data_IF_252689769298
#
_entry.id   IF_252689769298
#
_cell.length_a   1.000
_cell.length_b   1.000
_cell.length_c   1.000
_cell.angle_alpha   90.00
_cell.angle_beta   90.00
_cell.angle_gamma   90.00
#
_symmetry.space_group_name_H-M   'P 1'
#
loop_
_entity.id
_entity.type
_entity.pdbx_description
1 polymer ?
#
# COMPACT_ATOMS: atom_id res chain seq x y z
N UNK A 1 0.26 3.69 0.20
CA UNK A 1 0.81 3.17 1.08
C UNK A 1 -0.06 1.80 1.25
N UNK A 2 1.21 0.80 1.68
CA UNK A 2 0.74 -0.78 1.44
C UNK A 2 -0.27 -1.06 3.09
N UNK A 3 -0.75 -2.35 2.72
CA UNK A 3 -1.61 -2.55 4.28
C UNK A 3 -2.01 -3.82 4.21
N UNK A 4 -1.19 -3.86 5.67
CA UNK A 4 -1.27 -5.06 6.49
C UNK A 4 -2.73 -5.33 7.25
N UNK A 5 -3.27 -6.76 7.12
CA UNK A 5 -4.46 -6.94 7.84
C UNK A 5 -4.06 -8.33 8.62
N UNK A 6 -3.97 -7.86 9.80
CA UNK A 6 -3.75 -9.30 11.16
C UNK A 6 -4.90 -9.57 11.55
N UNK A 7 -4.90 -11.30 11.14
CA UNK A 7 -5.88 -11.90 12.08
C UNK A 7 -5.19 -13.01 13.65
N UNK A 8 -5.98 -12.48 14.44
CA UNK A 8 -5.61 -13.69 16.04
C UNK A 8 -6.47 -15.00 15.88
N UNK A 9 -5.93 -15.66 16.13
CA UNK A 9 -6.83 -17.24 16.28
C UNK A 9 -8.32 -16.55 16.64
N UNK A 10 -8.52 -15.49 17.41
CA UNK A 10 -10.10 -15.42 17.49
C UNK A 10 -10.37 -14.60 16.49
N UNK A 11 -10.23 -14.23 15.80
CA UNK A 11 -10.54 -12.89 14.72
C UNK A 11 -11.69 -13.87 13.34
N UNK A 12 -11.90 -13.65 12.89
CA UNK A 12 -13.03 -14.19 11.47
C UNK A 12 -11.54 -13.45 10.44
N UNK A 13 -11.41 -14.61 9.03
CA UNK A 13 -11.12 -14.01 8.18
C UNK A 13 -12.02 -13.08 7.42
N UNK A 14 -11.19 -11.98 7.17
CA UNK A 14 -11.71 -10.91 6.50
C UNK A 14 -12.45 -11.68 5.07
N UNK A 15 -14.04 -11.13 4.26
CA UNK A 15 -14.57 -11.50 3.15
C UNK A 15 -13.57 -11.56 2.05
N UNK A 16 -13.78 -11.93 0.86
CA UNK A 16 -12.92 -12.18 -0.59
C UNK A 16 -13.50 -10.37 -0.74
N UNK A 17 -14.69 -10.19 -0.59
CA UNK A 17 -14.50 -8.41 -0.80
C UNK A 17 -13.78 -7.59 -0.26
N UNK A 18 -13.57 -7.90 1.26
CA UNK A 18 -12.69 -6.87 1.75
C UNK A 18 -10.97 -7.03 1.17
N UNK A 19 -10.69 -7.87 0.78
CA UNK A 19 -9.59 -8.65 0.63
C UNK A 19 -8.96 -7.97 -0.92
N UNK A 20 -9.74 -8.42 -1.88
CA UNK A 20 -10.21 -7.70 -3.44
C UNK A 20 -9.60 -6.02 -2.87
N UNK A 21 -10.49 -5.27 -2.06
CA UNK A 21 -10.25 -4.14 -2.32
C UNK A 21 -9.01 -3.38 -1.30
N UNK A 22 -8.75 -4.28 -0.48
CA UNK A 22 -7.13 -4.36 -0.14
C UNK A 22 -5.99 -4.24 -1.12
N UNK A 23 -6.48 -5.33 -2.09
CA UNK A 23 -5.56 -5.34 -3.66
C UNK A 23 -5.85 -4.17 -4.60
N UNK A 24 -6.89 -4.14 -4.54
CA UNK A 24 -7.42 -2.86 -5.77
C UNK A 24 -6.33 -1.33 -5.22
N UNK A 25 -6.62 -1.43 -3.64
CA UNK A 25 -5.98 0.02 -3.00
C UNK A 25 -4.55 -0.45 -3.19
N UNK A 26 -4.27 -1.47 -3.30
CA UNK A 26 -2.47 -2.02 -3.50
C UNK A 26 -2.39 -2.80 -4.37
N UNK A 27 -2.00 -2.58 -5.74
CA UNK A 27 -1.87 -3.78 -6.41
C UNK A 27 -0.52 -4.13 -7.12
N UNK A 28 0.71 -3.85 -6.32
CA UNK A 28 1.66 -4.29 -6.46
C UNK A 28 1.94 -5.50 -6.14
N UNK A 29 1.61 -6.35 -5.71
CA UNK A 29 1.78 -7.80 -5.51
C UNK A 29 1.06 -8.21 -3.59
N UNK A 30 0.93 -8.96 -3.19
CA UNK A 30 0.82 -9.78 -2.08
C UNK A 30 1.83 -11.03 -1.37
N UNK A 31 1.32 -11.38 -0.35
CA UNK A 31 1.67 -12.43 0.57
C UNK A 31 0.97 -12.06 1.73
N UNK A 32 1.27 -13.68 2.45
CA UNK A 32 0.72 -13.56 3.88
C UNK A 32 1.51 -14.74 4.37
N UNK A 33 1.26 -14.90 6.16
CA UNK A 33 2.36 -16.06 6.82
C UNK A 33 1.21 -16.33 7.84
N UNK A 34 1.02 -17.09 8.27
CA UNK A 34 0.72 -17.79 8.97
C UNK A 34 1.12 -18.72 9.96
N UNK A 35 0.68 -19.20 11.30
CA UNK A 35 1.50 -20.37 12.30
C UNK A 35 0.68 -21.67 12.27
N UNK A 36 1.76 -22.32 12.01
CA UNK A 36 0.91 -24.08 12.02
C UNK A 36 2.28 -24.76 11.96
N UNK A 37 1.75 -25.94 12.95
CA UNK A 37 2.92 -27.16 12.64
C UNK A 37 4.45 -26.54 13.60
N UNK A 38 4.09 -25.35 14.49
CA UNK A 38 4.80 -24.89 15.65
C UNK A 38 6.42 -24.25 14.64
N UNK A 39 5.62 -23.64 13.80
CA UNK A 39 6.41 -22.60 12.65
C UNK A 39 5.11 -22.00 12.08
N UNK A 40 6.07 -20.67 11.86
CA UNK A 40 5.79 -19.27 10.78
C UNK A 40 5.54 -19.89 9.25
N UNK A 41 4.63 -19.36 8.52
CA UNK A 41 4.26 -20.30 7.01
C UNK A 41 4.41 -19.10 6.20
N UNK A 42 5.23 -19.16 5.78
CA UNK A 42 5.35 -17.71 4.92
C UNK A 42 5.01 -18.14 3.48
N UNK A 43 4.63 -17.32 2.69
CA UNK A 43 3.59 -17.46 1.29
C UNK A 43 3.46 -15.43 0.66
N UNK A 44 4.20 -15.79 -0.44
CA UNK A 44 3.72 -14.45 -1.11
C UNK A 44 4.66 -14.69 -2.28
N UNK A 45 4.63 -13.76 -3.25
CA UNK A 45 5.17 -13.10 -4.55
C UNK A 45 3.67 -13.32 -5.57
N UNK A 46 2.43 -13.04 -4.80
CA UNK A 46 1.53 -13.21 -5.63
C UNK A 46 1.18 -11.86 -6.42
N UNK A 47 1.45 -12.29 -7.67
CA UNK A 47 1.31 -10.57 -8.56
C UNK A 47 -0.44 -10.62 -9.20
N UNK A 48 -1.12 -11.02 -9.02
CA UNK A 48 -2.70 -11.69 -9.25
C UNK A 48 -3.09 -12.41 -7.86
N UNK A 49 -4.20 -11.34 -7.62
CA UNK A 49 -5.43 -11.41 -6.83
C UNK A 49 -6.24 -13.08 -6.43
N UNK A 50 -6.03 -13.53 -7.43
CA UNK A 50 -6.70 -14.47 -7.52
C UNK A 50 -6.11 -16.42 -7.27
N UNK A 51 -4.59 -15.77 -7.26
CA UNK A 51 -3.58 -16.65 -6.85
C UNK A 51 -3.39 -16.80 -5.51
N UNK A 52 -3.18 -15.54 -5.05
CA UNK A 52 -3.44 -15.17 -3.43
C UNK A 52 -4.39 -15.45 -2.78
N UNK A 53 -5.53 -15.48 -3.51
CA UNK A 53 -6.92 -16.18 -2.99
C UNK A 53 -6.89 -17.23 -2.59
N UNK A 54 -6.74 -18.36 -3.64
CA UNK A 54 -7.00 -19.56 -3.92
C UNK A 54 -5.66 -20.10 -3.10
N UNK A 55 -4.38 -19.69 -2.71
CA UNK A 55 -3.86 -19.94 -2.21
C UNK A 55 -3.70 -19.88 -0.55
N UNK A 56 -4.78 -18.90 -0.09
CA UNK A 56 -4.96 -18.99 1.13
C UNK A 56 -6.49 -19.73 1.22
N UNK A 57 -7.18 -19.83 0.73
CA UNK A 57 -8.24 -21.09 0.41
C UNK A 57 -7.50 -22.33 0.90
N UNK A 58 -6.85 -22.41 0.38
CA UNK A 58 -6.05 -23.92 0.23
C UNK A 58 -5.42 -24.06 1.49
N UNK A 59 -4.93 -23.10 2.23
CA UNK A 59 -4.51 -22.49 3.70
C UNK A 59 -5.72 -22.53 4.28
N UNK A 60 -6.90 -22.32 4.37
CA UNK A 60 -7.90 -22.43 5.33
C UNK A 60 -8.45 -23.32 5.22
N UNK A 61 -8.31 -24.50 4.25
CA UNK A 61 -9.20 -25.53 4.16
C UNK A 61 -8.43 -26.82 4.90
N UNK A 62 -6.62 -26.51 4.70
CA UNK A 62 -6.40 -27.85 5.41
C UNK A 62 -5.88 -27.44 6.42
N UNK A 63 -6.14 -26.04 7.60
CA UNK A 63 -5.62 -25.99 8.90
C UNK A 63 -6.55 -25.34 9.43
N UNK A 64 -7.96 -24.80 8.79
CA UNK A 64 -8.81 -24.25 9.34
C UNK A 64 -8.82 -23.05 9.95
N UNK A 65 -9.87 -21.68 10.45
CA UNK A 65 -9.93 -20.83 10.40
C UNK A 65 -9.41 -20.28 11.57
N UNK A 66 -9.14 -20.96 12.49
CA UNK A 66 -8.25 -20.70 14.21
C UNK A 66 -7.11 -20.27 13.50
N UNK A 67 -6.44 -20.29 12.53
CA UNK A 67 -4.96 -20.14 12.56
C UNK A 67 -4.99 -18.71 12.61
N UNK A 68 -4.08 -18.14 13.32
CA UNK A 68 -3.56 -17.09 13.01
C UNK A 68 -2.90 -16.66 11.79
N UNK A 69 -3.13 -15.42 10.96
CA UNK A 69 -2.73 -15.26 9.52
C UNK A 69 -2.46 -13.56 9.83
N UNK A 70 -1.26 -12.95 8.67
CA UNK A 70 -0.65 -11.98 8.67
C UNK A 70 -0.75 -11.78 6.93
N UNK A 71 -1.70 -11.04 6.49
CA UNK A 71 -1.64 -10.37 5.09
C UNK A 71 -1.19 -9.03 4.49
N UNK A 72 -0.94 -9.10 3.83
CA UNK A 72 -0.40 -8.03 2.87
C UNK A 72 -0.43 -7.92 1.68
N UNK A 73 -0.87 -6.73 1.39
CA UNK A 73 -1.26 -6.22 -0.03
C UNK A 73 -0.01 -4.52 -0.39
N UNK A 74 0.71 -4.76 -1.50
CA UNK A 74 2.04 -3.91 -1.48
C UNK A 74 1.30 -2.77 -2.57
N UNK A 75 1.84 -1.76 -2.23
CA UNK A 75 2.29 -0.88 -3.35
C UNK A 75 4.03 -0.60 -3.28
N UNK A 76 4.65 -0.48 -4.53
CA UNK A 76 5.64 -0.90 -4.85
C UNK A 76 6.44 0.67 -4.77
N UNK A 77 7.22 1.10 -3.27
CA UNK A 77 7.92 2.42 -3.25
C UNK A 77 9.38 2.57 -3.70
N UNK A 78 9.94 1.09 -3.12
CA UNK A 78 11.22 0.83 -3.60
C UNK A 78 11.82 -0.55 -3.83
N UNK A 79 12.85 -1.11 -4.37
CA UNK A 79 13.32 -2.23 -4.85
C UNK A 79 12.50 -2.95 -6.04
N UNK A 80 11.64 -2.08 -6.38
CA UNK A 80 10.86 -2.54 -7.74
C UNK A 80 10.08 -3.58 -7.42
N UNK A 81 9.05 -3.73 -8.13
CA UNK A 81 7.37 -4.75 -8.46
C UNK A 81 7.93 -6.07 -8.99
N UNK A 82 8.60 -6.53 -7.81
CA UNK A 82 9.47 -8.00 -8.07
C UNK A 82 8.74 -8.73 -7.26
N UNK A 83 8.14 -10.13 -7.40
CA UNK A 83 7.76 -10.84 -6.57
C UNK A 83 8.32 -11.14 -5.23
N UNK A 84 9.87 -10.98 -5.27
CA UNK A 84 10.96 -11.19 -3.71
C UNK A 84 10.49 -10.10 -2.75
N UNK A 85 10.35 -8.83 -3.49
CA UNK A 85 9.70 -8.25 -2.76
C UNK A 85 8.68 -7.44 -2.05
N UNK A 86 7.64 -9.06 -2.09
CA UNK A 86 6.66 -8.80 -1.49
C UNK A 86 6.41 -9.37 0.05
N UNK A 87 5.91 -8.52 0.92
CA UNK A 87 5.79 -9.20 2.40
C UNK A 87 5.24 -10.44 2.25
N UNK A 88 5.09 -11.15 3.32
CA UNK A 88 6.00 -11.26 4.34
C UNK A 88 6.92 -11.38 4.32
N UNK A 89 8.08 -11.00 5.31
CA UNK A 89 9.54 -11.97 5.23
C UNK A 89 10.01 -12.52 6.55
N UNK A 90 10.67 -13.50 6.94
CA UNK A 90 11.23 -14.43 7.56
C UNK A 90 12.43 -13.46 8.56
N UNK A 91 11.89 -13.31 9.63
CA UNK A 91 13.42 -12.97 10.15
C UNK A 91 14.41 -13.44 10.45
N UNK A 92 16.05 -12.69 9.58
CA UNK A 92 16.55 -13.51 9.36
C UNK A 92 18.00 -12.53 8.67
N UNK A 93 19.07 -12.85 8.97
CA UNK A 93 20.26 -11.95 9.10
C UNK A 93 21.05 -12.25 7.06
N UNK A 94 20.35 -13.63 6.60
CA UNK A 94 20.46 -13.48 5.63
C UNK A 94 19.75 -13.36 4.19
N UNK A 95 19.86 -12.54 3.34
CA UNK A 95 19.48 -11.80 2.41
C UNK A 95 18.33 -12.83 1.54
N UNK A 96 18.78 -14.01 0.92
CA UNK A 96 18.74 -15.18 0.30
C UNK A 96 17.36 -15.40 0.68
N UNK A 97 17.50 -15.48 2.23
CA UNK A 97 16.19 -16.02 3.01
C UNK A 97 15.20 -15.63 3.18
N UNK A 98 14.99 -14.06 2.85
CA UNK A 98 14.09 -13.10 2.77
C UNK A 98 13.30 -12.50 1.40
N UNK A 99 14.21 -13.53 -0.13
CA UNK A 99 14.19 -13.44 -0.79
C UNK A 99 12.90 -14.85 -1.40
N UNK A 100 13.23 -15.68 -0.76
CA UNK A 100 12.24 -17.02 -0.64
C UNK A 100 11.17 -16.94 -1.02
N UNK A 101 9.95 -17.20 -1.89
CA UNK A 101 8.82 -16.92 -2.10
C UNK A 101 7.67 -17.68 -0.93
N UNK A 102 8.38 -19.05 -0.50
CA UNK A 102 8.21 -19.73 0.14
C UNK A 102 8.60 -19.94 1.12
N UNK A 103 9.02 -20.03 2.91
CA UNK A 103 9.77 -19.85 3.65
C UNK A 103 8.68 -20.41 4.54
N UNK A 104 9.71 -21.43 5.80
CA UNK A 104 9.25 -21.41 7.16
C UNK A 104 10.27 -20.95 7.69
N UNK A 105 10.25 -20.22 9.29
CA UNK A 105 10.40 -19.48 10.55
C UNK A 105 9.95 -19.60 11.40
N UNK A 106 10.81 -19.57 12.35
CA UNK A 106 10.34 -18.94 13.96
C UNK A 106 9.47 -18.12 13.66
N UNK A 107 10.02 -16.88 13.34
CA UNK A 107 8.97 -15.79 13.19
C UNK A 107 9.29 -14.93 11.69
N UNK A 108 7.89 -14.52 11.83
CA UNK A 108 7.78 -13.56 10.54
C UNK A 108 7.66 -12.31 10.64
N UNK A 109 7.67 -11.26 9.70
CA UNK A 109 7.65 -9.96 9.87
C UNK A 109 6.95 -9.37 8.48
N UNK A 110 6.18 -8.09 8.46
CA UNK A 110 5.27 -7.54 7.66
C UNK A 110 5.40 -5.80 8.19
N UNK A 111 6.19 -5.15 7.09
CA UNK A 111 6.09 -3.89 7.40
C UNK A 111 4.96 -2.84 6.27
N UNK A 112 4.75 -1.73 6.80
CA UNK A 112 3.87 -1.01 5.96
C UNK A 112 3.93 0.53 6.42
N UNK A 113 5.18 0.96 5.93
CA UNK A 113 5.30 2.45 5.82
C UNK A 113 7.18 2.20 4.91
N UNK A 114 7.83 3.46 4.99
CA UNK A 114 9.15 3.47 4.65
C UNK A 114 10.08 3.80 5.78
N UNK A 115 11.40 2.95 5.89
CA UNK A 115 12.20 3.12 6.85
C UNK A 115 13.64 4.30 6.55
N UNK A 116 13.69 5.06 6.68
CA UNK A 116 14.37 5.92 6.23
C UNK A 116 15.89 5.46 6.83
N UNK A 117 16.13 4.75 7.74
CA UNK A 117 17.44 4.21 8.21
C UNK A 117 18.01 3.49 7.05
N UNK A 118 17.48 3.24 5.82
CA UNK A 118 17.93 2.12 5.23
C UNK A 118 17.88 2.64 3.71
N UNK A 119 17.09 3.76 3.50
CA UNK A 119 17.05 4.60 2.01
C UNK A 119 18.22 5.38 1.56
N UNK A 120 19.60 5.36 2.22
CA UNK A 120 20.75 5.55 1.95
C UNK A 120 21.13 4.51 0.88
N UNK A 121 21.21 3.22 0.82
CA UNK A 121 21.44 2.41 -0.48
C UNK A 121 21.33 2.78 -1.40
N UNK A 122 22.45 2.66 -2.25
CA UNK A 122 21.77 2.95 -4.24
C UNK A 122 21.04 2.71 -5.02
N UNK A 123 20.64 3.57 -5.84
CA UNK A 123 19.32 3.28 -6.12
C UNK A 123 19.03 2.15 -7.26
N UNK A 124 20.27 1.48 -7.41
CA UNK A 124 20.18 -0.04 -8.44
C UNK A 124 19.89 -1.40 -7.19
N UNK A 125 19.49 -1.08 -6.25
CA UNK A 125 19.52 -2.54 -5.32
C UNK A 125 17.98 -3.21 -5.26
N UNK A 126 18.02 -4.84 -6.02
CA UNK A 126 16.23 -4.92 -6.11
C UNK A 126 15.95 -5.49 -4.29
N UNK A 127 16.43 -4.90 -3.64
CA UNK A 127 15.87 -5.30 -2.22
C UNK A 127 15.17 -3.61 -1.58
N UNK A 128 14.13 -4.18 -0.97
CA UNK A 128 13.40 -3.22 -0.06
C UNK A 128 13.83 -2.50 1.31
N UNK A 129 13.72 -1.82 1.66
CA UNK A 129 14.22 -0.83 2.43
C UNK A 129 14.21 -1.84 3.89
N UNK A 130 12.69 -2.50 4.09
CA UNK A 130 12.10 -3.74 5.00
C UNK A 130 13.48 -4.63 5.39
N UNK A 131 13.58 -5.44 3.82
CA UNK A 131 14.53 -6.55 3.55
C UNK A 131 16.11 -5.90 4.39
N UNK A 132 16.31 -5.01 4.69
CA UNK A 132 17.85 -4.54 4.68
C UNK A 132 17.36 -3.66 6.21
N UNK A 133 16.15 -3.44 6.36
CA UNK A 133 16.15 -2.90 8.37
C UNK A 133 16.20 -4.92 9.30
N UNK A 134 15.60 -5.65 8.61
CA UNK A 134 15.55 -6.84 8.64
C UNK A 134 16.72 -7.69 8.90
N UNK A 135 17.43 -7.62 8.18
CA UNK A 135 19.33 -8.09 8.21
C UNK A 135 20.27 -7.64 8.81
N UNK A 136 19.88 -6.06 8.87
CA UNK A 136 20.97 -5.59 9.20
C UNK A 136 20.81 -5.19 10.91
N UNK A 137 19.21 -4.80 11.28
CA UNK A 137 18.93 -4.24 12.49
C UNK A 137 17.49 -5.35 13.55
N UNK A 138 16.36 -5.51 12.62
CA UNK A 138 16.01 -6.32 13.27
C UNK A 138 16.09 -7.68 13.86
N UNK A 139 16.79 -8.30 13.22
CA UNK A 139 17.52 -9.71 13.55
C UNK A 139 18.61 -9.36 14.49
N UNK A 140 19.25 -8.35 14.82
CA UNK A 140 19.96 -8.27 15.76
C UNK A 140 19.65 -7.57 16.84
N UNK A 141 17.95 -7.40 16.97
CA UNK A 141 17.30 -7.09 18.63
C UNK A 141 16.42 -7.72 18.80
N UNK A 142 16.19 -8.81 17.78
CA UNK A 142 14.72 -9.54 18.41
C UNK A 142 15.83 -11.21 18.25
N UNK A 143 15.71 -11.98 19.27
CA UNK A 143 16.59 -12.92 19.62
C UNK A 143 15.86 -13.96 19.69
N UNK A 144 14.52 -13.76 20.13
CA UNK A 144 13.78 -15.32 21.07
C UNK A 144 12.03 -14.29 20.36
N UNK A 145 11.37 -15.42 20.82
CA UNK A 145 9.90 -15.26 20.47
C UNK A 145 9.51 -14.72 22.01
N UNK A 146 10.03 -14.20 22.63
CA UNK A 146 9.31 -13.74 23.83
C UNK A 146 9.81 -12.32 23.76
N UNK A 147 10.72 -11.87 22.95
CA UNK A 147 10.94 -10.19 23.07
C UNK A 147 9.98 -8.88 23.16
N UNK A 148 8.56 -9.92 22.71
CA UNK A 148 7.68 -8.61 22.43
C UNK A 148 7.25 -8.52 24.75
N UNK A 149 7.61 -8.91 24.93
CA UNK A 149 7.53 -8.55 26.90
C UNK A 149 8.47 -7.35 27.24
N UNK A 150 9.23 -7.30 26.17
CA UNK A 150 10.02 -6.23 26.97
C UNK A 150 9.76 -4.74 26.02
N UNK A 151 8.84 -3.94 26.82
CA UNK A 151 8.56 -2.76 26.61
C UNK A 151 9.27 -1.32 25.59
N UNK A 152 10.57 -1.95 26.90
CA UNK A 152 12.17 -0.95 26.06
C UNK A 152 12.17 -1.38 24.40
N UNK A 153 12.35 -2.77 24.31
CA UNK A 153 12.61 -3.53 22.76
C UNK A 153 11.48 -2.80 21.87
N UNK A 154 10.43 -3.14 22.67
CA UNK A 154 8.87 -2.63 21.41
C UNK A 154 9.30 -1.19 21.38
N UNK A 155 9.50 0.01 22.15
CA UNK A 155 9.53 1.56 21.98
C UNK A 155 10.99 1.45 20.99
N UNK A 156 12.08 1.01 20.70
CA UNK A 156 13.17 1.26 19.77
C UNK A 156 13.02 0.95 18.90
N UNK A 157 11.73 -0.75 18.36
CA UNK A 157 11.88 -0.71 17.43
C UNK A 157 10.98 -0.16 16.31
N UNK A 158 9.85 0.61 17.12
CA UNK A 158 8.83 1.69 17.11
C UNK A 158 9.61 2.89 16.60
N UNK A 159 10.43 3.18 17.25
CA UNK A 159 11.51 4.66 17.40
C UNK A 159 12.16 4.46 15.89
N UNK A 160 12.80 3.15 15.90
CA UNK A 160 13.76 3.31 14.19
C UNK A 160 12.83 2.46 13.04
N UNK A 161 11.58 2.33 13.24
CA UNK A 161 10.47 2.42 12.12
C UNK A 161 9.68 3.49 11.14
N UNK A 162 9.52 4.33 13.02
CA UNK A 162 8.71 5.08 12.50
C UNK A 162 6.95 5.29 11.31
N UNK A 163 6.71 3.88 11.73
CA UNK A 163 5.63 3.74 10.73
C UNK A 163 5.19 2.17 11.46
N UNK A 164 4.46 0.77 10.53
CA UNK A 164 3.82 0.07 11.80
C UNK A 164 4.43 -1.27 10.76
N UNK A 165 4.85 -2.09 12.38
CA UNK A 165 5.28 -3.66 11.97
C UNK A 165 4.55 -4.31 12.33
N UNK A 166 4.31 -5.80 11.86
CA UNK A 166 3.72 -6.80 12.26
C UNK A 166 4.32 -8.04 12.25
N UNK A 167 4.82 -8.62 13.61
CA UNK A 167 5.48 -9.61 13.74
C UNK A 167 4.54 -10.76 14.19
N UNK A 168 4.65 -11.77 13.81
CA UNK A 168 4.25 -13.51 13.58
C UNK A 168 5.01 -14.01 14.30
N UNK A 169 4.81 -15.06 15.14
CA UNK A 169 5.80 -16.17 15.73
C UNK A 169 5.20 -17.40 15.62
N UNK A 170 5.95 -18.57 16.02
CA UNK A 170 5.75 -19.57 15.89
C UNK A 170 4.60 -20.41 17.23
N UNK A 171 5.01 -19.48 18.22
CA UNK A 171 4.05 -20.01 19.43
C UNK A 171 2.75 -18.99 18.84
N UNK A 172 1.97 -18.49 17.89
CA UNK A 172 1.03 -17.95 17.29
C UNK A 172 0.95 -16.30 17.84
N UNK A 173 1.87 -15.97 18.32
CA UNK A 173 1.59 -14.51 19.35
C UNK A 173 1.99 -13.30 17.98
N UNK A 174 1.26 -12.66 17.64
CA UNK A 174 1.30 -11.06 17.12
C UNK A 174 1.39 -10.04 18.03
N UNK A 175 2.36 -9.46 17.14
CA UNK A 175 3.11 -8.08 18.04
C UNK A 175 2.47 -7.07 16.96
N UNK A 176 1.86 -5.90 17.22
CA UNK A 176 1.84 -4.60 16.05
C UNK A 176 2.43 -3.70 16.49
N UNK A 177 2.96 -3.22 15.98
CA UNK A 177 4.13 -1.97 15.93
C UNK A 177 4.09 -0.91 15.44
N UNK A 178 3.67 0.18 16.41
CA UNK A 178 3.60 1.37 15.35
C UNK A 178 2.15 2.03 15.77
N UNK A 179 1.61 3.00 15.74
CA UNK A 179 0.28 3.87 15.98
C UNK A 179 -0.38 3.99 14.35
N UNK A 180 -1.45 3.91 15.21
CA UNK A 180 -3.00 4.14 13.96
C UNK A 180 -3.45 2.65 13.21
N UNK A 181 -3.44 1.95 14.17
CA UNK A 181 -4.23 0.21 13.54
C UNK A 181 -5.70 0.58 13.77
N UNK A 182 -5.97 -0.27 12.76
CA UNK A 182 -7.92 0.39 12.66
C UNK A 182 -8.13 -1.73 13.09
N UNK A 183 -9.03 -1.93 14.20
CA UNK A 183 -9.66 -2.71 14.14
C UNK A 183 -11.31 -2.41 13.21
N UNK A 184 -11.54 -3.85 13.24
CA UNK A 184 -12.36 -3.93 12.44
C UNK A 184 -13.42 -4.85 13.77
N UNK A 185 -14.47 -4.49 13.63
CA UNK A 185 -15.43 -5.02 14.69
C UNK A 185 -15.86 -6.09 14.88
N UNK A 186 -16.26 -5.93 13.25
CA UNK A 186 -17.32 -7.33 13.02
C UNK A 186 -16.38 -8.40 12.65
N UNK A 187 -15.03 -8.45 12.13
CA UNK A 187 -13.96 -9.77 12.15
C UNK A 187 -12.87 -9.31 13.74
N UNK A 188 -12.78 -8.66 14.27
CA UNK A 188 -11.64 -8.53 14.75
C UNK A 188 -10.65 -8.42 14.53
N UNK A 189 -10.28 -8.13 13.17
CA UNK A 189 -8.78 -8.66 12.22
C UNK A 189 -8.47 -6.95 12.51
N UNK A 190 -7.41 -6.70 12.59
CA UNK A 190 -5.93 -5.44 12.85
C UNK A 190 -5.44 -5.04 11.41
N UNK A 191 -5.89 -3.55 10.93
CA UNK A 191 -5.42 -3.41 9.50
C UNK A 191 -4.52 -1.90 9.95
N UNK A 192 -3.68 -2.18 9.00
CA UNK A 192 -2.26 -1.03 9.49
C UNK A 192 -3.07 0.45 9.01
N UNK A 193 -3.98 0.88 8.01
CA UNK A 193 -4.26 1.80 8.09
C UNK A 193 -5.92 1.58 7.14
N UNK A 194 -6.54 2.57 6.67
CA UNK A 194 -8.12 2.26 6.13
C UNK A 194 -8.01 1.95 4.79
N UNK A 195 -6.91 1.46 3.97
CA UNK A 195 -7.11 0.67 2.64
C UNK A 195 -7.87 -0.38 2.58
N UNK A 196 -8.33 -1.04 3.48
CA UNK A 196 -8.98 -2.09 3.63
C UNK A 196 -10.91 -1.79 3.16
N UNK A 197 -11.07 -0.31 3.67
CA UNK A 197 -12.55 0.06 3.15
C UNK A 197 -12.88 0.20 1.67
N UNK A 198 -13.67 0.01 1.24
CA UNK A 198 -14.03 0.39 -0.04
C UNK A 198 -13.80 2.09 0.56
N UNK A 199 -13.55 2.66 -1.07
CA UNK A 199 -13.67 4.04 -1.11
C UNK A 199 -15.10 4.29 -1.11
N UNK A 200 -15.96 5.28 -0.23
CA UNK A 200 -17.20 5.61 -0.49
C UNK A 200 -17.92 5.83 -1.85
N UNK A 201 -17.11 6.35 -2.57
CA UNK A 201 -16.68 6.97 -4.29
C UNK A 201 -16.37 5.81 -4.52
N UNK A 202 -17.35 5.17 -5.69
CA UNK A 202 -16.40 4.39 -6.91
C UNK A 202 -16.06 5.83 -7.70
N UNK A 203 -15.03 6.07 -7.69
CA UNK A 203 -14.42 6.97 -8.89
C UNK A 203 -15.31 5.86 -10.07
N UNK A 204 -16.12 7.17 -11.04
CA UNK A 204 -16.73 6.26 -11.97
C UNK A 204 -15.58 5.74 -12.96
N UNK A 205 -15.49 4.70 -13.46
CA UNK A 205 -14.73 3.84 -14.25
C UNK A 205 -15.03 5.12 -15.34
N UNK A 206 -14.03 5.90 -15.91
CA UNK A 206 -14.41 6.73 -17.16
C UNK A 206 -13.90 6.33 -17.75
N UNK A 207 -14.55 5.89 -18.78
CA UNK A 207 -14.90 5.27 -20.34
C UNK A 207 -14.56 6.78 -20.41
N UNK A 208 -12.86 6.80 -21.59
CA UNK A 208 -12.72 7.61 -22.07
C UNK A 208 -13.44 7.52 -23.81
N UNK A 209 -14.27 6.94 -24.16
CA UNK A 209 -15.13 6.98 -25.20
C UNK A 209 -16.24 7.49 -24.60
N UNK A 210 -16.63 7.59 -23.37
CA UNK A 210 -18.07 8.70 -22.81
C UNK A 210 -17.43 10.22 -23.12
N UNK A 211 -16.35 10.18 -23.76
CA UNK A 211 -15.28 11.79 -23.52
C UNK A 211 -15.50 11.97 -24.84
N UNK A 212 -15.74 10.92 -25.71
CA UNK A 212 -14.94 11.19 -27.52
C UNK A 212 -13.94 11.21 -27.45
N UNK A 213 -13.01 9.93 -26.57
CA UNK A 213 -11.83 9.62 -26.72
C UNK A 213 -11.63 8.38 -26.77
N UNK A 214 -10.70 7.88 -27.86
CA UNK A 214 -10.70 6.27 -28.45
C UNK A 214 -8.93 5.73 -28.24
N UNK A 215 -8.58 4.72 -27.39
CA UNK A 215 -7.38 4.71 -27.96
C UNK A 215 -6.64 3.85 -28.94
N UNK A 216 -5.97 4.75 -29.57
CA UNK A 216 -5.55 4.15 -31.38
C UNK A 216 -4.04 3.28 -31.15
N UNK A 217 -4.21 2.39 -30.86
CA UNK A 217 -3.59 1.15 -31.16
C UNK A 217 -1.83 1.44 -31.64
N UNK A 218 -2.40 2.15 -32.97
CA UNK A 218 -1.49 2.16 -34.10
C UNK A 218 -0.37 3.62 -33.58
N UNK A 219 -0.80 4.56 -33.28
CA UNK A 219 -0.19 5.60 -32.40
C UNK A 219 0.01 5.53 -30.80
N UNK A 220 -0.28 4.54 -29.75
CA UNK A 220 -0.57 4.51 -28.62
C UNK A 220 -0.56 5.41 -27.94
N UNK A 221 -1.87 6.58 -28.16
CA UNK A 221 -2.34 6.99 -28.15
C UNK A 221 -3.65 7.09 -27.66
N UNK A 222 -4.49 7.85 -26.79
CA UNK A 222 -5.61 8.69 -27.11
C UNK A 222 -6.24 9.20 -28.14
N UNK A 223 -7.02 9.46 -29.25
CA UNK A 223 -7.73 10.04 -30.23
C UNK A 223 -8.38 10.58 -29.72
N UNK A 224 -9.33 11.88 -30.42
CA UNK A 224 -10.39 12.20 -30.16
C UNK A 224 -11.32 11.71 -31.35
N UNK A 225 -12.53 11.31 -30.92
CA UNK A 225 -13.89 10.98 -32.06
C UNK A 225 -14.96 12.14 -32.06
N UNK A 226 -14.47 13.10 -31.03
CA UNK A 226 -15.64 14.36 -31.67
C UNK A 226 -15.37 15.11 -31.61
N UNK A 227 -15.92 16.03 -32.76
CA UNK A 227 -15.08 17.46 -33.46
C UNK A 227 -15.31 18.89 -32.02
N UNK A 228 -14.12 19.00 -31.82
CA UNK A 228 -14.29 20.41 -30.93
C UNK A 228 -15.72 21.50 -31.39
N UNK A 229 -15.92 21.67 -32.09
CA UNK A 229 -17.10 22.65 -32.65
C UNK A 229 -18.13 22.37 -31.46
N UNK A 230 -18.72 21.34 -30.82
CA UNK A 230 -19.51 21.42 -30.41
C UNK A 230 -19.61 21.33 -28.58
N UNK A 231 -18.57 22.24 -28.21
CA UNK A 231 -18.07 22.00 -26.33
C UNK A 231 -18.48 23.74 -26.63
N UNK A 232 -19.83 24.17 -26.31
CA UNK A 232 -20.18 25.20 -25.63
C UNK A 232 -19.70 25.39 -24.22
N UNK A 233 -18.96 25.16 -24.47
CA UNK A 233 -17.85 26.43 -23.06
C UNK A 233 -18.24 28.02 -23.14
N UNK A 234 -19.44 28.05 -22.48
CA UNK A 234 -19.95 29.47 -21.91
C UNK A 234 -18.59 30.20 -21.20
N UNK A 235 -17.86 30.72 -22.15
CA UNK A 235 -17.05 31.95 -21.86
C UNK A 235 -17.80 33.04 -21.70
N UNK A 236 -17.95 33.76 -20.37
CA UNK A 236 -18.93 34.83 -20.14
C UNK A 236 -18.10 35.82 -20.51
N UNK A 237 -18.21 36.22 -21.50
CA UNK A 237 -17.03 37.81 -21.77
C UNK A 237 -17.54 39.09 -21.04
N UNK A 238 -18.56 38.87 -20.37
CA UNK A 238 -18.80 40.26 -19.35
C UNK A 238 -18.21 40.53 -18.40
N UNK A 239 -17.79 38.90 -17.45
CA UNK A 239 -16.87 38.48 -16.11
C UNK A 239 -16.04 38.47 -16.36
N UNK A 240 -15.15 37.63 -17.62
CA UNK A 240 -14.22 37.39 -17.66
C UNK A 240 -13.80 35.70 -16.86
N UNK A 241 -14.70 35.18 -16.29
CA UNK A 241 -14.85 34.01 -15.53
C UNK A 241 -15.48 32.79 -16.58
N UNK A 242 -14.78 31.34 -15.82
CA UNK A 242 -15.21 30.18 -16.74
C UNK A 242 -16.28 30.07 -15.44
N UNK A 243 -17.68 29.90 -16.27
CA UNK A 243 -18.45 29.15 -15.19
C UNK A 243 -17.80 27.46 -15.12
N UNK A 244 -17.51 26.91 -14.04
CA UNK A 244 -17.13 25.79 -13.74
C UNK A 244 -18.07 25.01 -12.78
N UNK A 245 -18.90 23.78 -13.19
CA UNK A 245 -19.42 23.35 -11.97
C UNK A 245 -18.63 22.71 -11.01
N UNK A 246 -18.57 23.71 -10.20
CA UNK A 246 -17.55 22.97 -8.68
C UNK A 246 -17.93 21.75 -8.38
N UNK A 247 -19.01 20.70 -8.52
CA UNK A 247 -19.25 19.48 -8.45
C UNK A 247 -18.15 18.80 -9.36
N UNK A 248 -17.39 19.33 -10.42
CA UNK A 248 -16.83 18.14 -10.94
C UNK A 248 -14.83 18.56 -11.18
N UNK A 249 -14.43 19.09 -10.06
CA UNK A 249 -13.14 19.67 -9.88
C UNK A 249 -12.65 17.69 -9.02
N UNK A 250 -11.71 17.25 -9.66
CA UNK A 250 -10.76 16.23 -9.14
C UNK A 250 -10.20 16.53 -7.70
N UNK A 251 -9.71 17.81 -8.01
CA UNK A 251 -8.85 18.32 -7.10
C UNK A 251 -9.62 18.79 -5.35
N UNK A 252 -11.09 18.78 -5.33
CA UNK A 252 -12.08 18.96 -4.26
C UNK A 252 -11.74 17.33 -3.18
N UNK A 253 -11.06 16.52 -3.84
CA UNK A 253 -11.23 15.27 -2.79
C UNK A 253 -9.28 14.66 -2.40
N UNK A 254 -9.21 15.77 -1.32
CA UNK A 254 -7.66 15.51 -0.54
C UNK A 254 -6.33 14.78 -0.99
N UNK A 255 -6.20 14.84 -2.40
CA UNK A 255 -5.26 14.82 -3.10
C UNK A 255 -5.03 15.80 -4.44
N UNK A 256 -5.06 16.84 -3.83
CA UNK A 256 -4.81 17.86 -4.70
C UNK A 256 -3.69 18.30 -5.47
N UNK A 257 -2.25 17.74 -4.62
CA UNK A 257 -1.00 17.92 -5.35
C UNK A 257 -0.77 16.79 -6.54
N UNK A 258 -0.90 15.44 -6.81
CA UNK A 258 -0.65 14.91 -7.58
C UNK A 258 -1.67 15.43 -9.31
N UNK A 259 -3.12 15.50 -8.99
CA UNK A 259 -3.87 15.53 -10.22
C UNK A 259 -3.55 17.11 -10.40
N UNK A 260 -3.33 18.06 -9.80
CA UNK A 260 -3.32 19.67 -10.68
C UNK A 260 -2.14 19.75 -11.08
N UNK A 261 -0.82 18.68 -10.56
CA UNK A 261 0.11 19.16 -11.53
C UNK A 261 0.26 18.47 -12.82
N UNK A 262 -0.75 17.50 -13.32
CA UNK A 262 -1.25 16.99 -14.53
C UNK A 262 -2.73 17.58 -15.31
N UNK A 263 -2.83 18.79 -14.59
CA UNK A 263 -4.13 19.35 -15.19
C UNK A 263 -3.53 20.09 -16.15
N UNK A 264 -4.23 20.54 -17.68
CA UNK A 264 -3.76 20.56 -18.35
C UNK A 264 -4.72 22.61 -18.01
N UNK A 265 -5.61 23.02 -17.51
CA UNK A 265 -6.05 24.25 -16.99
C UNK A 265 -4.75 24.40 -15.83
N UNK A 266 -4.33 24.23 -15.33
CA UNK A 266 -3.33 24.42 -14.09
C UNK A 266 -2.99 25.97 -14.07
N UNK A 267 -2.73 26.61 -14.83
CA UNK A 267 -2.08 28.05 -15.03
C UNK A 267 -3.50 28.70 -14.54
N UNK A 268 -4.98 28.59 -15.07
CA UNK A 268 -6.31 29.26 -14.66
C UNK A 268 -7.26 28.77 -13.37
N UNK A 269 -6.98 27.68 -13.20
CA UNK A 269 -8.03 27.15 -11.63
C UNK A 269 -7.40 28.06 -10.52
N UNK A 270 -9.04 28.27 -10.00
CA UNK A 270 -8.09 29.39 -8.70
C UNK A 270 -8.32 28.33 -7.75
N UNK A 271 -8.67 27.43 -7.67
CA UNK A 271 -7.67 26.30 -6.74
C UNK A 271 -6.51 26.33 -6.31
N UNK A 272 -6.02 25.84 -7.66
CA UNK A 272 -4.71 25.80 -7.88
C UNK A 272 -3.68 27.44 -7.73
N UNK A 273 -4.34 28.69 -7.82
CA UNK A 273 -4.21 29.50 -7.49
C UNK A 273 -4.31 29.94 -5.60
N UNK A 274 -4.88 29.63 -5.31
CA UNK A 274 -4.87 30.12 -3.63
C UNK A 274 -3.71 28.95 -3.27
N UNK A 275 -3.71 27.60 -3.90
CA UNK A 275 -2.27 27.02 -3.70
C UNK A 275 -1.10 27.33 -3.90
N UNK A 276 -1.13 27.99 -5.03
CA UNK A 276 0.38 28.27 -5.14
C UNK A 276 0.08 29.65 -4.51
N UNK A 277 -0.44 30.80 -4.48
CA UNK A 277 -0.04 31.56 -3.05
C UNK A 277 0.26 31.40 -2.23
N UNK A 278 0.03 30.16 -1.76
CA UNK A 278 -0.08 29.15 0.03
C UNK A 278 1.53 29.06 -0.06
N UNK A 279 2.32 28.69 -1.07
CA UNK A 279 3.61 28.23 -1.16
C UNK A 279 4.36 29.16 -0.54
N UNK A 280 5.57 28.99 0.28
CA UNK A 280 6.54 29.72 0.18
C UNK A 280 7.28 30.13 -1.00
N UNK A 281 7.71 31.24 -1.22
CA UNK A 281 8.42 31.78 -2.19
C UNK A 281 9.88 30.67 -2.59
N UNK A 282 10.09 30.26 -2.99
CA UNK A 282 11.06 29.15 -3.22
C UNK A 282 12.35 30.15 -3.28
N UNK A 283 13.18 30.81 -2.48
CA UNK A 283 14.43 31.08 -2.39
C UNK A 283 15.50 30.48 -3.62
N UNK A 284 15.75 31.00 -4.44
CA UNK A 284 16.11 30.94 -5.79
C UNK A 284 17.68 30.25 -5.45
N UNK A 285 17.37 28.94 -5.80
CA UNK A 285 18.83 28.14 -6.49
C UNK A 285 19.28 28.69 -8.11
N UNK A 286 19.77 29.75 -7.75
CA UNK A 286 20.43 30.22 -8.77
C UNK A 286 22.11 29.85 -8.78
N UNK A 287 22.45 29.05 -9.90
CA UNK A 287 23.97 28.31 -10.06
C UNK A 287 23.92 27.05 -10.37
#
# INVERSE_FOLDING_TARGET
MCVIASKTTNAKFPTRETLETCWDNNPDGAGYMFTANGKVHIRKGFMKFDDFWNSLQSVRTKYGDKIPCVMHFRIGTQGGNIPQNTHPFPLSRKMDNLRKLNYKCDIGVAHNGIIDLTTTYAKNVNYSDTMKFITDYLSLIIHDTKWYKSKDTCKLIEKLIDSRLCVLDKESHITLLGEGWNKDDATGVWYSNTSWKALKYKVPKYNWSDWGYEWDPKTKSYVTTKNYDDWDIYFDETSGQFDFDESYCPGLMERINEYCSMCANRGKCMLNKDYMDSMPEDEGLDK
#
